data_IF_134571441449
#
_entry.id   IF_134571441449
#
_cell.length_a   1.000
_cell.length_b   1.000
_cell.length_c   1.000
_cell.angle_alpha   90.00
_cell.angle_beta   90.00
_cell.angle_gamma   90.00
#
_symmetry.space_group_name_H-M   'P 1'
#
loop_
_entity.id
_entity.type
_entity.pdbx_description
1 polymer ?
#
# COMPACT_ATOMS: atom_id res chain seq x y z
N UNK A 1 5.45 -28.33 -13.07
CA UNK A 1 4.82 -26.72 -13.94
C UNK A 1 4.30 -25.87 -12.27
N UNK A 2 5.45 -24.83 -12.07
CA UNK A 2 4.55 -23.93 -10.84
C UNK A 2 3.92 -22.80 -11.12
N UNK A 3 2.70 -23.12 -11.30
CA UNK A 3 1.46 -21.88 -11.15
C UNK A 3 1.59 -20.45 -10.26
N UNK A 4 2.00 -19.15 -10.15
CA UNK A 4 2.01 -18.66 -8.97
C UNK A 4 0.97 -17.91 -9.45
N UNK A 5 -0.26 -17.71 -8.24
CA UNK A 5 -1.45 -16.99 -8.25
C UNK A 5 -1.70 -15.75 -7.83
N UNK A 6 -1.50 -14.66 -8.59
CA UNK A 6 -1.31 -13.32 -8.21
C UNK A 6 -2.24 -12.65 -8.55
N UNK A 7 -2.89 -11.34 -6.86
CA UNK A 7 -3.81 -10.89 -7.00
C UNK A 7 -3.96 -9.63 -8.19
N UNK A 8 -3.19 -9.38 -8.56
CA UNK A 8 -3.08 -8.58 -10.00
C UNK A 8 -3.53 -9.27 -11.23
N UNK A 9 -3.94 -8.31 -12.00
CA UNK A 9 -4.46 -9.11 -13.56
C UNK A 9 -3.38 -9.52 -14.48
N UNK A 10 -2.49 -8.54 -14.72
CA UNK A 10 -1.10 -8.57 -15.41
C UNK A 10 0.17 -8.04 -14.73
N UNK A 11 1.65 -7.73 -15.20
CA UNK A 11 2.44 -7.51 -14.97
C UNK A 11 2.41 -5.81 -15.07
N UNK A 12 1.99 -5.76 -16.20
CA UNK A 12 1.81 -3.84 -16.26
C UNK A 12 0.99 -3.36 -15.14
N UNK A 13 -0.02 -3.79 -14.61
CA UNK A 13 -1.06 -2.97 -13.06
C UNK A 13 0.54 -2.94 -12.06
N UNK A 14 0.82 -3.98 -12.02
CA UNK A 14 1.83 -3.77 -10.49
C UNK A 14 3.26 -2.88 -10.90
N UNK A 15 3.79 -2.84 -12.17
CA UNK A 15 4.60 -1.76 -12.39
C UNK A 15 3.98 -0.08 -12.37
N UNK A 16 2.07 -0.50 -12.57
CA UNK A 16 1.40 0.74 -12.92
C UNK A 16 1.47 1.25 -11.05
N UNK A 17 1.13 0.30 -10.13
CA UNK A 17 0.60 0.87 -8.47
C UNK A 17 2.66 0.95 -8.52
N UNK A 18 3.25 0.11 -8.61
CA UNK A 18 4.51 0.39 -8.26
C UNK A 18 5.07 2.21 -8.55
N UNK A 19 4.74 3.05 -9.82
CA UNK A 19 5.10 4.13 -10.37
C UNK A 19 4.33 4.88 -9.61
N UNK A 20 2.66 4.89 -9.52
CA UNK A 20 1.72 5.63 -8.58
C UNK A 20 2.60 5.68 -6.92
N UNK A 21 2.91 4.29 -6.37
CA UNK A 21 3.50 4.25 -4.93
C UNK A 21 4.41 5.67 -4.51
N UNK A 22 5.73 5.40 -5.88
CA UNK A 22 6.91 6.09 -6.12
C UNK A 22 6.84 7.60 -6.26
N UNK A 23 5.72 8.21 -6.69
CA UNK A 23 5.08 9.31 -7.43
C UNK A 23 5.25 10.31 -6.43
N UNK A 24 4.95 11.69 -6.94
CA UNK A 24 4.92 12.77 -6.09
C UNK A 24 3.48 13.36 -5.63
N UNK A 25 2.57 12.46 -6.56
CA UNK A 25 1.11 12.91 -6.78
C UNK A 25 0.37 12.23 -5.68
N UNK A 26 0.20 12.67 -4.87
CA UNK A 26 -0.91 12.22 -3.66
C UNK A 26 -2.32 11.39 -4.04
N UNK A 27 -2.57 11.98 -4.81
CA UNK A 27 -4.08 11.38 -5.80
C UNK A 27 -3.43 10.27 -6.28
N UNK A 28 -2.82 9.69 -7.02
CA UNK A 28 -2.03 8.57 -7.51
C UNK A 28 -1.82 7.92 -6.21
N UNK A 29 -0.97 8.28 -5.41
CA UNK A 29 -0.54 7.64 -4.29
C UNK A 29 -1.95 6.64 -3.83
N UNK A 30 -2.97 7.54 -3.57
CA UNK A 30 -4.36 7.27 -2.94
C UNK A 30 -4.41 5.97 -3.23
N UNK A 31 -4.88 6.28 -4.71
CA UNK A 31 -5.59 5.33 -5.75
C UNK A 31 -4.38 4.05 -5.61
N UNK A 32 -3.33 3.90 -5.78
CA UNK A 32 -2.45 2.86 -5.60
C UNK A 32 -2.36 1.81 -4.29
N UNK A 33 -2.02 2.70 -3.23
CA UNK A 33 -2.69 2.33 -1.91
C UNK A 33 -4.00 1.39 -1.98
N UNK A 34 -5.10 1.74 -2.36
CA UNK A 34 -6.56 1.36 -2.27
C UNK A 34 -6.84 0.55 -3.19
N UNK A 35 -5.82 0.18 -4.70
CA UNK A 35 -5.62 -0.94 -5.58
C UNK A 35 -4.73 -2.05 -4.32
N UNK A 36 -3.68 -1.88 -3.69
CA UNK A 36 -3.03 -2.62 -2.86
C UNK A 36 -3.99 -3.73 -1.51
N UNK A 37 -4.82 -2.60 -1.37
CA UNK A 37 -6.01 -2.79 -0.10
C UNK A 37 -7.19 -4.09 -1.08
N UNK A 38 -7.86 -3.50 -2.38
CA UNK A 38 -8.44 -4.28 -2.91
C UNK A 38 -7.49 -5.95 -3.27
N UNK A 39 -6.91 -6.08 -3.43
CA UNK A 39 -5.78 -6.99 -3.59
C UNK A 39 -5.56 -8.04 -2.48
N UNK A 40 -4.94 -7.19 -1.51
CA UNK A 40 -5.18 -7.86 0.13
C UNK A 40 -6.74 -8.89 0.18
N UNK A 41 -7.82 -7.73 -0.05
CA UNK A 41 -9.03 -8.42 0.48
C UNK A 41 -9.48 -9.67 -0.60
N UNK A 42 -8.65 -9.92 -1.66
CA UNK A 42 -8.71 -10.95 -3.10
C UNK A 42 -8.53 -12.17 -2.41
N UNK A 43 -6.61 -12.07 -2.01
CA UNK A 43 -6.14 -12.73 -1.14
C UNK A 43 -5.25 -12.49 -0.22
N UNK A 44 -6.21 -13.03 1.02
CA UNK A 44 -5.36 -12.59 2.21
C UNK A 44 -3.73 -13.10 2.63
N UNK A 45 -3.72 -14.28 2.14
CA UNK A 45 -2.29 -15.13 2.13
C UNK A 45 -1.23 -14.95 0.70
N UNK A 46 -1.82 -14.10 -0.08
CA UNK A 46 -1.04 -14.38 -1.49
C UNK A 46 -0.53 -12.92 -1.86
N UNK A 47 -0.47 -12.01 -0.93
CA UNK A 47 0.22 -10.33 -1.27
C UNK A 47 1.26 -10.72 -0.54
N UNK A 48 2.33 -10.46 -1.31
CA UNK A 48 3.80 -10.37 -1.32
C UNK A 48 3.69 -9.44 0.20
N UNK A 49 4.17 -9.67 1.33
CA UNK A 49 4.99 -9.19 2.38
C UNK A 49 5.30 -7.60 2.40
N UNK A 50 6.46 -7.77 1.67
CA UNK A 50 6.85 -6.23 1.31
C UNK A 50 5.48 -5.34 0.39
N UNK A 51 5.26 -5.85 -0.28
CA UNK A 51 4.06 -5.20 -0.40
C UNK A 51 2.78 -4.30 0.22
N UNK A 52 2.28 -5.24 0.92
CA UNK A 52 1.26 -4.93 2.01
C UNK A 52 2.43 -3.91 2.83
N UNK A 53 3.40 -4.06 3.45
CA UNK A 53 3.90 -3.06 4.45
C UNK A 53 4.42 -1.85 3.89
N UNK A 54 4.43 -1.64 2.20
CA UNK A 54 4.85 -0.45 1.14
C UNK A 54 3.28 -0.08 1.65
N UNK A 55 1.85 -0.52 1.58
CA UNK A 55 0.84 0.16 1.10
C UNK A 55 0.38 1.56 2.92
N UNK A 56 1.10 0.04 3.75
CA UNK A 56 0.94 0.32 4.78
C UNK A 56 1.59 1.86 5.52
N UNK A 57 2.88 2.02 5.45
CA UNK A 57 3.97 3.31 5.37
C UNK A 57 2.93 4.53 4.16
N UNK A 58 3.14 4.02 3.23
CA UNK A 58 2.26 5.06 2.37
C UNK A 58 1.12 5.53 2.50
N UNK A 59 0.02 5.01 3.20
CA UNK A 59 -1.14 5.15 3.51
C UNK A 59 -1.05 6.00 5.10
N UNK A 60 -0.20 5.89 5.44
CA UNK A 60 0.18 7.01 7.15
C UNK A 60 0.83 8.10 6.65
N UNK A 61 1.90 7.82 5.60
CA UNK A 61 2.07 8.89 4.67
C UNK A 61 0.88 10.09 4.16
N UNK A 62 -0.03 9.47 3.93
CA UNK A 62 -1.31 9.99 3.13
C UNK A 62 -1.88 10.96 4.15
N UNK A 63 -2.43 10.38 5.13
CA UNK A 63 -3.00 10.18 6.68
C UNK A 63 -2.14 11.63 7.31
N UNK A 64 -0.97 11.74 6.94
CA UNK A 64 0.10 12.84 7.62
C UNK A 64 0.02 13.80 6.97
N UNK A 65 0.02 13.65 5.34
CA UNK A 65 -0.52 14.89 4.55
C UNK A 65 -1.54 15.42 4.63
N UNK A 66 -2.72 15.19 5.12
CA UNK A 66 -3.56 15.60 4.93
C UNK A 66 -4.23 16.36 6.64
N UNK A 67 -3.09 16.13 7.54
CA UNK A 67 -2.83 16.85 8.46
C UNK A 67 -4.30 16.72 9.70
N UNK A 68 -5.54 15.92 9.23
CA UNK A 68 -6.38 15.50 10.02
C UNK A 68 -6.27 14.89 11.44
N UNK A 69 -5.02 14.47 11.53
CA UNK A 69 -4.27 13.48 12.69
C UNK A 69 -3.02 14.02 13.94
N UNK A 70 -3.83 13.99 15.18
CA UNK A 70 -2.82 14.90 15.66
C UNK A 70 -1.54 13.89 15.92
N UNK A 71 -0.38 14.56 16.41
CA UNK A 71 1.04 13.77 16.33
C UNK A 71 0.94 12.50 17.37
N UNK A 72 0.16 12.36 18.19
CA UNK A 72 0.13 11.58 18.45
C UNK A 72 -0.09 9.37 18.17
N UNK A 73 -1.63 9.86 17.44
CA UNK A 73 -2.04 8.56 16.71
C UNK A 73 -1.31 8.23 15.60
N UNK A 74 -0.95 9.61 15.07
CA UNK A 74 0.35 9.55 13.81
C UNK A 74 1.69 8.45 13.98
N UNK A 75 1.59 8.93 15.33
CA UNK A 75 3.06 8.04 15.82
C UNK A 75 3.03 6.61 16.15
N UNK A 76 1.98 6.59 16.41
CA UNK A 76 1.67 4.56 16.65
C UNK A 76 1.31 4.28 15.33
N UNK A 77 0.57 4.97 14.56
CA UNK A 77 0.13 4.12 13.22
C UNK A 77 1.90 4.00 12.09
N UNK A 78 2.57 4.46 12.42
CA UNK A 78 4.19 4.54 12.16
C UNK A 78 5.08 3.60 12.69
N UNK A 79 4.67 3.48 14.22
CA UNK A 79 4.91 2.47 14.22
C UNK A 79 4.67 1.17 14.22
N UNK A 80 3.20 1.10 14.14
CA UNK A 80 2.21 -0.17 13.69
C UNK A 80 2.73 -0.57 12.21
N UNK A 81 3.30 0.59 11.00
CA UNK A 81 3.43 0.24 9.87
C UNK A 81 5.31 -0.69 9.74
N UNK A 82 5.93 0.17 10.69
CA UNK A 82 7.33 -0.42 10.84
C UNK A 82 7.50 -1.89 11.49
N UNK A 83 6.46 -2.09 12.69
CA UNK A 83 6.91 -3.18 13.05
C UNK A 83 5.98 -4.52 12.72
N UNK A 84 5.32 -4.39 11.32
CA UNK A 84 4.37 -5.33 11.23
C UNK A 84 5.62 -6.30 10.28
#
# INVERSE_FOLDING_TARGET
>A
MQFVVTPWRDSKELLQVRHDLYGTDSIKKERAVNKVFAWRSRKPDGLPLLLDSTADIVDVLLQDQRSELKHNPLRLLYATAVSR
#
